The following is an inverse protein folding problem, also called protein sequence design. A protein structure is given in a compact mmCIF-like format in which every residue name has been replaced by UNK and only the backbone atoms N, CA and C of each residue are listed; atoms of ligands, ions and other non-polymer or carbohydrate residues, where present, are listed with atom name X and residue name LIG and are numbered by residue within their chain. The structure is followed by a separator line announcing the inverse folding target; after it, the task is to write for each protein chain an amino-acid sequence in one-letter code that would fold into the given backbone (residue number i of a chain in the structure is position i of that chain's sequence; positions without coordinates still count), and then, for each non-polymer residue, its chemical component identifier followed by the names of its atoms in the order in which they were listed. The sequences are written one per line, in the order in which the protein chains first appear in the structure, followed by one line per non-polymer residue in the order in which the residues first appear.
data_IF_489638975581
#
_entry.id   IF_489638975581
#
_cell.length_a   1.000
_cell.length_b   1.000
_cell.length_c   1.000
_cell.angle_alpha   90.00
_cell.angle_beta   90.00
_cell.angle_gamma   90.00
#
_symmetry.space_group_name_H-M   'P 1'
#
loop_
_entity.id
_entity.type
_entity.pdbx_description
1 polymer ?
#
# COMPACT_ATOMS: atom_id res chain seq x y z
N UNK A 1 -23.06 6.07 -20.38
CA UNK A 1 -22.55 4.69 -19.96
C UNK A 1 -21.04 5.18 -19.30
N UNK A 2 -20.93 5.24 -18.31
CA UNK A 2 -19.51 5.37 -17.82
C UNK A 2 -18.29 4.34 -18.54
N UNK A 3 -17.59 4.98 -19.37
CA UNK A 3 -16.36 4.75 -19.69
C UNK A 3 -14.93 4.18 -18.41
N UNK A 4 -14.60 3.08 -18.93
CA UNK A 4 -13.40 2.83 -17.81
C UNK A 4 -12.28 2.69 -18.48
N UNK A 5 -11.38 2.76 -17.99
CA UNK A 5 -9.76 2.42 -18.36
C UNK A 5 -9.22 1.70 -16.71
N UNK A 6 -9.01 0.19 -17.21
CA UNK A 6 -8.75 -0.81 -16.48
C UNK A 6 -7.21 -1.12 -16.42
N UNK A 7 -6.59 -0.71 -15.32
CA UNK A 7 -5.19 -0.84 -15.37
C UNK A 7 -4.87 -1.82 -14.09
N UNK A 8 -4.18 -2.86 -14.64
CA UNK A 8 -3.64 -3.80 -13.49
C UNK A 8 -2.79 -4.75 -14.09
N UNK A 9 -1.62 -5.12 -13.73
CA UNK A 9 -0.57 -6.10 -14.38
C UNK A 9 -0.92 -7.49 -14.25
N UNK A 10 -1.49 -8.10 -13.20
CA UNK A 10 -2.97 -9.02 -13.75
C UNK A 10 -3.50 -9.17 -14.07
N UNK A 11 -3.30 -10.27 -15.34
CA UNK A 11 -3.90 -10.67 -16.20
C UNK A 11 -5.53 -11.23 -15.63
N UNK A 12 -5.09 -12.35 -14.87
CA UNK A 12 -6.34 -12.75 -14.28
C UNK A 12 -7.50 -12.03 -13.43
N UNK A 13 -6.91 -10.87 -12.90
CA UNK A 13 -7.70 -10.06 -11.94
C UNK A 13 -8.36 -8.80 -13.13
N UNK A 14 -7.53 -8.64 -14.04
CA UNK A 14 -8.56 -7.72 -14.84
C UNK A 14 -9.58 -8.03 -15.87
N UNK A 15 -9.39 -9.65 -15.96
CA UNK A 15 -10.14 -10.62 -16.79
C UNK A 15 -11.15 -10.88 -15.71
N UNK A 16 -11.59 -11.06 -14.54
CA UNK A 16 -12.78 -11.16 -13.48
C UNK A 16 -13.17 -9.87 -12.82
N UNK A 17 -12.41 -8.38 -13.34
CA UNK A 17 -13.16 -7.41 -13.00
C UNK A 17 -13.78 -6.79 -13.92
N UNK A 18 -13.23 -7.13 -15.55
CA UNK A 18 -13.91 -7.05 -16.76
C UNK A 18 -15.35 -7.65 -16.64
N UNK A 19 -15.48 -9.16 -16.81
CA UNK A 19 -16.37 -9.99 -16.28
C UNK A 19 -17.58 -9.69 -15.39
N UNK A 20 -17.12 -9.25 -14.61
CA UNK A 20 -18.08 -8.40 -13.28
C UNK A 20 -18.41 -7.31 -14.20
N UNK A 21 -18.19 -6.80 -14.51
CA UNK A 21 -18.30 -5.07 -15.04
C UNK A 21 -19.18 -5.04 -16.18
N UNK A 22 -18.86 -6.12 -17.51
CA UNK A 22 -19.94 -6.56 -17.96
C UNK A 22 -21.49 -6.55 -17.93
N UNK A 23 -21.72 -7.27 -16.31
CA UNK A 23 -22.99 -7.34 -15.89
C UNK A 23 -23.87 -6.12 -15.96
N UNK A 24 -22.99 -5.13 -15.45
CA UNK A 24 -23.37 -4.03 -15.30
C UNK A 24 -24.01 -2.84 -16.95
N UNK A 25 -24.99 -2.48 -16.48
CA UNK A 25 -25.65 -1.70 -17.94
C UNK A 25 -25.27 -0.36 -17.98
N UNK A 26 -24.62 0.64 -17.21
CA UNK A 26 -24.19 1.66 -17.27
C UNK A 26 -22.80 1.90 -17.37
N UNK A 27 -21.84 0.92 -16.87
CA UNK A 27 -20.34 0.95 -17.25
C UNK A 27 -19.82 0.24 -18.34
N UNK A 28 -18.78 0.51 -18.58
CA UNK A 28 -18.10 -0.12 -20.38
C UNK A 28 -16.69 0.48 -19.53
N UNK A 29 -16.04 -0.87 -19.91
CA UNK A 29 -14.30 -1.02 -20.03
C UNK A 29 -13.98 -0.65 -21.26
N UNK A 30 -13.61 0.33 -21.80
CA UNK A 30 -13.49 0.68 -23.27
C UNK A 30 -11.89 0.28 -23.54
N UNK A 31 -10.94 0.47 -22.38
CA UNK A 31 -9.60 -0.34 -22.48
C UNK A 31 -9.17 -0.59 -21.25
N UNK A 32 -7.65 -1.52 -21.70
CA UNK A 32 -7.07 -1.66 -20.45
C UNK A 32 -5.48 -2.14 -20.49
N UNK A 33 -4.57 -1.63 -18.91
CA UNK A 33 -3.36 -1.53 -19.27
C UNK A 33 -2.68 -2.04 -18.37
N UNK A 34 -1.34 -3.12 -18.75
CA UNK A 34 -0.71 -3.39 -17.51
C UNK A 34 0.36 -3.00 -16.87
N UNK A 35 0.77 -1.89 -17.40
CA UNK A 35 1.71 -0.65 -16.60
C UNK A 35 1.26 0.67 -16.38
N UNK A 36 2.07 1.32 -15.69
CA UNK A 36 1.82 2.73 -15.91
C UNK A 36 2.29 3.98 -17.24
N UNK A 37 2.90 3.05 -18.49
CA UNK A 37 3.29 3.53 -19.56
C UNK A 37 2.08 3.08 -20.37
N UNK A 38 1.80 2.26 -20.75
CA UNK A 38 1.01 1.49 -21.15
C UNK A 38 -0.70 2.20 -20.92
N UNK A 39 -1.06 2.69 -19.85
CA UNK A 39 -1.63 3.47 -19.04
C UNK A 39 -2.19 5.11 -19.65
N UNK A 40 -1.02 5.52 -19.73
CA UNK A 40 -1.36 7.05 -20.01
C UNK A 40 -1.44 6.75 -21.62
N UNK A 41 -0.66 6.18 -22.81
CA UNK A 41 -1.07 6.05 -23.96
C UNK A 41 -2.76 5.43 -24.21
N UNK A 42 -3.01 5.09 -23.44
CA UNK A 42 -4.39 4.30 -23.08
C UNK A 42 -5.51 5.55 -22.82
N UNK A 43 -5.17 5.96 -21.88
CA UNK A 43 -6.01 7.40 -21.35
C UNK A 43 -6.36 8.59 -22.37
N UNK A 44 -5.11 9.09 -22.72
CA UNK A 44 -5.01 9.87 -23.81
C UNK A 44 -5.57 9.57 -24.91
N UNK A 45 -5.56 8.75 -25.55
CA UNK A 45 -6.59 8.03 -26.64
C UNK A 45 -8.15 7.76 -26.24
N UNK A 46 -8.53 6.95 -25.08
CA UNK A 46 -9.95 6.60 -24.44
C UNK A 46 -10.50 8.11 -23.99
N UNK A 47 -9.55 9.19 -23.25
CA UNK A 47 -10.46 10.05 -22.48
C UNK A 47 -11.54 9.31 -21.67
N UNK A 48 -11.49 7.98 -20.65
CA UNK A 48 -12.02 7.52 -19.70
C UNK A 48 -12.65 8.85 -18.84
N UNK A 49 -13.50 8.35 -18.19
CA UNK A 49 -14.85 9.54 -17.34
C UNK A 49 -13.99 8.50 -15.72
N UNK A 50 -13.52 7.15 -15.91
CA UNK A 50 -12.96 6.66 -14.48
C UNK A 50 -11.83 5.98 -14.86
N UNK A 51 -10.75 5.87 -13.87
CA UNK A 51 -9.61 5.20 -14.26
C UNK A 51 -9.46 3.87 -12.36
N UNK A 52 -9.66 2.54 -13.10
CA UNK A 52 -9.49 1.70 -12.07
C UNK A 52 -8.09 1.66 -12.17
N UNK A 53 -7.37 1.51 -10.95
CA UNK A 53 -5.84 1.45 -11.27
C UNK A 53 -5.50 0.38 -9.66
N UNK A 54 -4.59 -0.34 -10.20
CA UNK A 54 -3.71 -1.14 -9.10
C UNK A 54 -2.66 0.10 -9.03
N UNK A 55 -2.39 -0.03 -7.81
CA UNK A 55 -1.04 0.17 -7.15
C UNK A 55 0.59 -0.16 -7.52
N UNK A 56 0.30 -1.43 -7.27
CA UNK A 56 1.69 -2.46 -7.71
C UNK A 56 1.74 -3.18 -9.00
N UNK A 57 2.68 -2.45 -10.14
CA UNK A 57 2.52 -2.72 -11.08
C UNK A 57 4.19 -2.44 -11.49
N UNK A 58 4.91 -3.59 -12.63
CA UNK A 58 6.00 -3.84 -12.84
C UNK A 58 5.84 -2.25 -13.68
N UNK A 59 7.48 -1.80 -13.70
CA UNK A 59 8.06 -0.92 -14.39
C UNK A 59 7.48 1.03 -14.08
N UNK A 60 6.66 1.05 -14.40
CA UNK A 60 5.89 2.31 -13.95
C UNK A 60 4.87 2.04 -12.95
N UNK A 61 4.34 1.95 -11.61
CA UNK A 61 3.74 1.82 -10.39
C UNK A 61 2.72 2.69 -10.26
N UNK A 62 1.60 2.26 -9.82
CA UNK A 62 0.42 3.48 -9.80
C UNK A 62 0.46 4.61 -9.35
N UNK A 63 1.16 4.96 -8.31
CA UNK A 63 1.45 5.83 -7.63
C UNK A 63 2.62 7.03 -8.62
N UNK A 64 3.25 6.60 -9.44
CA UNK A 64 4.28 7.06 -10.04
C UNK A 64 3.62 8.09 -11.29
N UNK A 65 2.77 6.61 -11.45
CA UNK A 65 1.57 6.82 -12.78
C UNK A 65 0.86 8.41 -12.55
N UNK A 66 0.13 8.54 -11.59
CA UNK A 66 -0.44 9.25 -10.85
C UNK A 66 0.47 10.78 -10.43
N UNK A 67 1.10 10.83 -9.73
CA UNK A 67 2.34 11.54 -9.60
C UNK A 67 2.73 12.69 -11.02
N UNK A 68 2.60 11.54 -12.00
CA UNK A 68 3.27 12.43 -13.44
C UNK A 68 1.85 13.04 -14.10
N UNK A 69 0.45 12.47 -13.95
CA UNK A 69 -0.74 13.28 -14.55
C UNK A 69 -1.09 14.26 -13.73
N UNK A 70 -0.43 14.62 -12.32
CA UNK A 70 -1.52 15.61 -11.42
C UNK A 70 -1.05 16.70 -11.72
N UNK A 71 0.35 17.20 -12.15
CA UNK A 71 0.58 18.60 -12.75
C UNK A 71 -0.45 19.09 -14.13
N UNK A 72 -0.27 18.38 -14.93
CA UNK A 72 -1.09 18.74 -16.23
C UNK A 72 -2.94 18.55 -15.85
N UNK A 73 -3.31 18.80 -15.10
CA UNK A 73 -4.89 18.53 -15.09
C UNK A 73 -5.21 17.72 -15.77
N UNK A 74 -4.75 17.22 -16.41
CA UNK A 74 -5.35 15.70 -17.14
C UNK A 74 -5.17 14.71 -16.41
N UNK A 75 -5.29 14.36 -15.46
CA UNK A 75 -5.79 13.34 -14.22
C UNK A 75 -7.02 12.98 -14.57
N UNK A 76 -7.69 11.62 -15.33
CA UNK A 76 -9.24 11.58 -14.94
C UNK A 76 -9.29 11.34 -13.74
N UNK A 77 -10.60 11.12 -12.96
CA UNK A 77 -11.38 10.62 -11.64
C UNK A 77 -10.60 9.20 -11.41
N UNK A 78 -9.63 8.73 -10.74
CA UNK A 78 -9.64 7.38 -10.27
C UNK A 78 -9.76 7.05 -9.00
N UNK A 79 -9.93 5.28 -9.20
CA UNK A 79 -10.15 4.84 -7.87
C UNK A 79 -8.93 3.84 -7.89
N UNK A 80 -7.73 3.85 -6.51
CA UNK A 80 -7.54 2.94 -6.51
C UNK A 80 -8.01 1.37 -6.27
N UNK A 81 -7.47 0.59 -6.69
CA UNK A 81 -7.66 -0.79 -6.32
C UNK A 81 -6.21 -1.61 -5.73
N UNK A 82 -6.22 -1.44 -4.48
CA UNK A 82 -5.00 -2.67 -3.71
C UNK A 82 -5.29 -3.71 -2.84
N UNK A 83 -4.99 -4.50 -2.84
CA UNK A 83 -5.23 -5.40 -1.42
C UNK A 83 -4.67 -5.35 -0.44
N UNK A 84 -5.04 -5.67 1.51
CA UNK A 84 -4.93 -5.20 2.77
C UNK A 84 -3.05 -4.20 3.38
N UNK A 85 -2.64 -4.67 2.07
CA UNK A 85 -0.71 -4.52 2.85
C UNK A 85 -0.08 -3.35 2.00
N UNK A 86 -1.09 -2.08 2.00
CA UNK A 86 -0.21 -1.29 1.05
C UNK A 86 -0.44 0.16 1.58
N UNK A 87 -0.94 0.23 3.29
CA UNK A 87 -1.49 1.68 3.56
C UNK A 87 -0.25 2.94 3.27
N UNK A 88 0.82 2.54 3.06
CA UNK A 88 2.15 3.80 2.39
C UNK A 88 1.83 4.54 1.10
N UNK A 89 1.27 3.11 -0.07
CA UNK A 89 1.02 3.43 -1.20
C UNK A 89 -0.01 4.52 -1.43
N UNK A 90 -0.95 4.05 -0.68
CA UNK A 90 -2.54 4.13 -0.63
C UNK A 90 -2.82 5.66 0.01
N UNK A 91 -1.68 6.15 0.73
CA UNK A 91 -1.81 8.01 1.02
C UNK A 91 -0.80 8.42 0.52
N UNK A 92 0.14 8.06 -0.26
CA UNK A 92 0.88 8.82 -1.24
C UNK A 92 -0.17 8.71 -2.61
N UNK A 93 -1.10 7.77 -3.10
CA UNK A 93 -2.19 7.80 -4.39
C UNK A 93 -2.96 8.94 -3.35
N UNK A 94 -3.49 8.87 -2.92
CA UNK A 94 -4.08 10.08 -2.35
C UNK A 94 -3.63 11.23 -2.23
N UNK A 95 -2.68 11.60 -1.92
CA UNK A 95 -1.85 12.65 -1.84
C UNK A 95 -1.55 13.03 -3.74
N UNK A 96 -1.67 12.22 -4.67
CA UNK A 96 -1.20 12.26 -6.02
C UNK A 96 -2.65 12.60 -6.78
N UNK A 97 -3.53 12.74 -5.78
CA UNK A 97 -4.59 13.33 -6.62
C UNK A 97 -6.25 12.06 -6.98
N UNK A 98 -5.42 10.61 -6.55
CA UNK A 98 -6.55 9.66 -6.67
C UNK A 98 -8.02 10.15 -5.94
N UNK A 99 -9.26 10.02 -6.48
CA UNK A 99 -10.65 10.06 -5.79
C UNK A 99 -11.21 9.39 -4.89
N UNK A 100 -10.57 7.99 -4.79
CA UNK A 100 -11.36 6.52 -4.05
C UNK A 100 -10.34 5.72 -4.02
N UNK A 101 -10.43 4.67 -3.28
CA UNK A 101 -9.90 3.28 -3.00
C UNK A 101 -10.70 2.30 -2.67
N UNK A 102 -10.94 1.16 -3.00
CA UNK A 102 -11.41 0.14 -2.94
C UNK A 102 -10.69 -0.82 -2.93
N UNK A 103 -10.93 -2.28 -1.61
CA UNK A 103 -9.57 -3.27 -1.99
C UNK A 103 -10.30 -4.11 -3.12
N UNK A 104 -9.21 -4.90 -3.11
CA UNK A 104 -9.47 -5.92 -4.81
C UNK A 104 -10.72 -6.57 -4.50
N UNK A 105 -10.65 -7.37 -3.21
CA UNK A 105 -12.41 -8.14 -2.95
C UNK A 105 -13.17 -7.84 -2.74
N UNK A 106 -13.46 -6.39 -2.65
CA UNK A 106 -14.84 -5.75 -2.85
C UNK A 106 -16.20 -6.09 -3.41
N UNK A 107 -17.50 -6.21 -2.94
CA UNK A 107 -18.36 -6.43 -3.81
C UNK A 107 -18.60 -5.98 -5.44
N UNK A 108 -19.25 -6.66 -5.75
CA UNK A 108 -19.60 -5.70 -7.13
C UNK A 108 -20.31 -4.32 -7.10
N UNK A 109 -21.46 -4.37 -6.25
CA UNK A 109 -22.14 -3.43 -6.32
C UNK A 109 -21.33 -2.57 -5.58
N UNK A 110 -20.77 -2.62 -4.53
CA UNK A 110 -19.75 -1.52 -4.19
C UNK A 110 -19.08 -0.77 -5.10
N UNK A 111 -17.92 -2.07 -5.77
CA UNK A 111 -17.43 -1.20 -6.68
C UNK A 111 -18.37 -0.53 -8.10
N UNK A 112 -19.28 -0.89 -8.68
CA UNK A 112 -20.37 0.21 -8.81
C UNK A 112 -20.99 1.67 -8.73
N UNK A 113 -21.01 1.21 -7.21
CA UNK A 113 -21.38 2.93 -6.30
C UNK A 113 -20.54 3.43 -6.58
N UNK A 114 -18.82 3.16 -6.19
CA UNK A 114 -17.67 3.56 -6.23
C UNK A 114 -17.46 4.41 -7.79
N UNK A 115 -17.47 3.57 -8.49
CA UNK A 115 -17.10 4.08 -9.78
C UNK A 115 -18.32 5.32 -10.37
N UNK A 116 -19.84 5.38 -10.24
CA UNK A 116 -21.10 6.52 -10.56
C UNK A 116 -20.27 7.29 -9.21
N UNK A 117 -19.67 7.61 -8.15
CA UNK A 117 -20.16 8.40 -7.28
C UNK A 117 -18.50 9.39 -7.73
N UNK A 118 -17.31 8.48 -8.02
CA UNK A 118 -16.33 9.15 -8.88
C UNK A 118 -16.95 9.88 -10.50
N UNK A 119 -17.49 9.45 -11.55
CA UNK A 119 -17.85 9.52 -12.43
C UNK A 119 -18.76 10.85 -12.35
N UNK A 120 -19.34 11.18 -11.00
CA UNK A 120 -19.96 12.52 -10.96
C UNK A 120 -19.44 13.51 -10.34
N UNK A 121 -18.30 13.25 -10.24
CA UNK A 121 -17.27 14.24 -9.76
C UNK A 121 -17.14 14.01 -7.93
N UNK A 122 -17.54 13.13 -6.91
CA UNK A 122 -17.32 12.65 -6.38
C UNK A 122 -16.58 12.60 -5.34
N UNK A 123 -15.93 11.91 -4.03
CA UNK A 123 -14.87 10.77 -3.69
C UNK A 123 -15.64 9.89 -3.02
N UNK A 124 -14.94 8.09 -3.02
CA UNK A 124 -15.42 8.10 -1.89
C UNK A 124 -14.21 7.45 -0.72
N UNK A 125 -13.03 8.63 -0.95
CA UNK A 125 -12.61 8.71 0.27
C UNK A 125 -13.14 9.63 1.50
N UNK A 126 -13.28 9.28 2.37
CA UNK A 126 -13.81 10.11 3.31
C UNK A 126 -13.25 10.87 3.86
N UNK A 127 -13.37 12.42 3.98
CA UNK A 127 -12.30 13.43 4.64
C UNK A 127 -11.98 12.78 6.14
N UNK A 128 -12.72 12.89 6.84
CA UNK A 128 -12.51 12.54 7.94
C UNK A 128 -11.47 10.80 8.73
N UNK A 129 -11.37 9.92 7.31
CA UNK A 129 -10.39 8.94 7.58
C UNK A 129 -9.25 9.51 7.25
N UNK A 130 -8.95 10.11 6.11
CA UNK A 130 -8.33 10.14 5.27
C UNK A 130 -7.61 11.68 6.28
N UNK A 131 -8.23 12.59 7.14
CA UNK A 131 -7.34 13.55 8.02
C UNK A 131 -7.33 12.74 9.05
N UNK A 132 -7.54 11.85 9.96
CA UNK A 132 -7.45 11.13 10.64
C UNK A 132 -6.18 10.00 10.70
N UNK A 133 -5.84 9.47 9.43
CA UNK A 133 -4.60 8.47 9.07
C UNK A 133 -3.76 9.28 8.80
N UNK A 134 -3.76 10.81 8.08
CA UNK A 134 -2.92 11.44 7.47
C UNK A 134 -2.32 12.25 8.73
N UNK A 135 -3.13 12.81 9.91
CA UNK A 135 -2.55 13.12 11.13
C UNK A 135 -2.09 11.84 12.25
N UNK A 136 -2.40 10.61 12.36
CA UNK A 136 -2.17 9.86 12.88
C UNK A 136 -0.55 9.09 12.08
N UNK A 137 -0.52 9.24 10.96
CA UNK A 137 0.83 9.19 10.01
C UNK A 137 1.87 10.48 10.44
N UNK A 138 1.01 12.01 10.29
CA UNK A 138 2.09 12.89 10.84
C UNK A 138 2.93 13.12 12.18
N UNK A 139 1.67 12.54 13.08
CA UNK A 139 1.81 12.35 14.89
C UNK A 139 3.35 11.43 14.80
N UNK A 140 3.42 10.42 14.36
CA UNK A 140 4.39 9.43 14.04
C UNK A 140 4.94 9.48 13.01
N UNK A 141 5.54 9.98 12.22
CA UNK A 141 6.43 11.57 11.45
C UNK A 141 6.94 12.22 11.97
N UNK A 142 6.27 12.71 12.96
CA UNK A 142 6.65 13.77 14.00
C UNK A 142 7.21 13.60 15.60
N UNK A 143 6.58 12.34 15.53
CA UNK A 143 7.00 11.64 17.12
C UNK A 143 8.53 11.12 16.19
N UNK A 144 8.81 10.65 15.05
CA UNK A 144 10.30 10.13 14.21
C UNK A 144 11.06 10.85 14.25
N UNK A 145 10.52 12.16 13.73
CA UNK A 145 11.45 13.47 13.24
C UNK A 145 11.94 14.18 14.40
N UNK A 146 11.13 14.26 15.62
CA UNK A 146 11.25 14.36 17.40
C UNK A 146 12.00 13.88 18.02
N UNK A 147 12.21 12.22 17.63
CA UNK A 147 12.80 11.44 18.50
C UNK A 147 14.52 11.49 18.04
N UNK A 148 15.26 11.69 18.67
CA UNK A 148 16.41 11.61 18.78
C UNK A 148 16.50 9.96 17.56
N UNK A 149 18.04 9.98 16.53
CA UNK A 149 18.31 8.87 16.12
C UNK A 149 17.85 7.28 16.94
N UNK A 150 17.01 6.38 16.34
CA UNK A 150 16.55 5.75 16.79
C UNK A 150 17.62 4.78 17.99
N UNK A 151 17.55 4.75 19.32
CA UNK A 151 18.47 4.42 20.32
C UNK A 151 19.18 2.91 19.66
N UNK A 152 20.58 2.82 18.98
CA UNK A 152 21.18 1.95 18.84
C UNK A 152 20.98 0.64 19.53
N UNK A 153 20.46 -0.22 18.79
CA UNK A 153 20.15 -1.37 19.55
C UNK A 153 21.43 -2.28 20.73
N UNK A 154 20.63 -2.07 21.54
CA UNK A 154 21.43 -2.99 22.95
C UNK A 154 22.50 -4.00 22.44
N UNK A 155 24.05 -4.50 23.40
CA UNK A 155 24.00 -5.71 22.62
C UNK A 155 23.30 -6.73 22.93
N UNK A 156 22.42 -7.11 24.23
CA UNK A 156 21.60 -7.97 24.33
C UNK A 156 20.33 -8.04 22.88
N UNK A 157 19.81 -7.15 22.72
CA UNK A 157 19.52 -6.97 21.50
C UNK A 157 20.07 -7.31 20.28
N UNK A 158 20.93 -7.01 20.32
CA UNK A 158 21.51 -7.82 18.56
C UNK A 158 22.14 -8.98 18.89
N UNK A 159 22.33 -9.53 20.08
CA UNK A 159 22.57 -11.25 20.80
C UNK A 159 21.63 -11.94 19.76
N UNK A 160 20.18 -10.99 20.77
CA UNK A 160 18.47 -12.17 20.27
C UNK A 160 18.41 -11.68 18.75
N UNK A 161 19.08 -10.87 17.86
CA UNK A 161 18.60 -10.73 16.53
C UNK A 161 19.54 -11.64 16.07
N UNK A 162 20.78 -11.71 16.05
CA UNK A 162 21.61 -13.10 15.61
C UNK A 162 20.83 -14.57 15.28
N UNK A 163 20.21 -15.07 16.84
CA UNK A 163 19.60 -15.69 16.96
C UNK A 163 18.46 -16.14 16.69
N UNK A 164 17.35 -14.94 15.79
CA UNK A 164 16.15 -14.68 15.41
C UNK A 164 16.45 -14.57 13.84
N UNK A 165 17.88 -14.72 13.71
CA UNK A 165 18.27 -14.43 12.21
C UNK A 165 18.53 -16.32 11.73
N UNK A 166 19.02 -16.84 13.12
CA UNK A 166 19.38 -18.32 12.80
C UNK A 166 17.99 -19.32 12.74
N UNK A 167 17.02 -18.84 12.88
CA UNK A 167 15.63 -19.24 12.95
C UNK A 167 14.95 -19.72 14.43
N UNK A 168 15.83 -19.26 15.30
CA UNK A 168 15.42 -20.12 16.56
C UNK A 168 14.36 -19.82 17.30
N UNK A 169 13.37 -20.39 17.95
CA UNK A 169 12.00 -19.73 18.95
C UNK A 169 12.72 -18.78 20.18
N UNK A 170 11.91 -18.28 20.47
CA UNK A 170 11.74 -16.94 21.95
C UNK A 170 12.39 -18.16 22.49
N UNK A 171 11.54 -18.93 22.77
CA UNK A 171 12.18 -20.28 23.92
C UNK A 171 13.45 -20.80 24.00
N UNK A 172 13.90 -21.51 22.76
CA UNK A 172 15.31 -21.69 22.38
C UNK A 172 16.13 -21.04 22.60
N UNK A 173 16.04 -19.43 22.38
CA UNK A 173 16.74 -18.08 22.87
C UNK A 173 17.09 -17.92 24.10
N UNK A 174 15.67 -18.45 25.03
CA UNK A 174 15.75 -18.09 26.18
C UNK A 174 16.55 -18.92 27.15
N UNK A 175 16.41 -20.01 26.24
CA UNK A 175 17.25 -20.97 26.85
C UNK A 175 19.07 -21.41 26.45
N UNK A 176 19.22 -20.59 25.45
CA UNK A 176 20.58 -20.49 24.77
C UNK A 176 21.12 -19.31 25.37
N UNK A 177 20.59 -18.32 26.00
CA UNK A 177 20.69 -17.06 26.82
C UNK A 177 20.74 -17.61 28.15
N UNK A 178 19.93 -18.38 28.86
CA UNK A 178 19.77 -18.43 30.11
C UNK A 178 19.05 -17.37 30.73
N UNK A 179 17.68 -16.83 30.23
CA UNK A 179 17.13 -15.95 30.64
C UNK A 179 15.47 -16.71 30.22
N UNK A 180 14.59 -16.06 30.35
CA UNK A 180 13.15 -15.79 30.49
C UNK A 180 12.17 -15.84 29.64
N UNK A 181 11.94 -16.66 28.87
CA UNK A 181 10.85 -16.45 27.31
C UNK A 181 10.37 -14.99 27.31
N UNK A 182 9.60 -14.74 28.26
CA UNK A 182 9.16 -13.55 28.59
C UNK A 182 9.82 -12.17 28.71
N UNK A 183 11.28 -12.75 28.83
CA UNK A 183 12.14 -11.32 28.43
C UNK A 183 12.86 -11.45 27.42
N UNK A 184 12.54 -12.04 26.70
CA UNK A 184 12.79 -12.75 24.97
C UNK A 184 12.11 -12.04 24.17
N UNK A 185 10.87 -11.62 24.38
CA UNK A 185 10.07 -11.45 23.77
C UNK A 185 9.85 -10.08 24.49
N UNK A 186 9.84 -9.48 25.47
CA UNK A 186 10.40 -8.00 25.56
C UNK A 186 11.34 -7.54 24.57
N UNK A 187 12.44 -8.20 24.34
CA UNK A 187 13.69 -7.42 23.76
C UNK A 187 13.11 -7.68 22.36
N UNK A 188 12.42 -8.89 21.66
CA UNK A 188 12.15 -9.12 20.41
C UNK A 188 11.52 -7.83 20.50
N UNK A 189 9.60 -7.13 20.61
CA UNK A 189 9.36 -5.78 20.54
C UNK A 189 9.68 -4.90 20.96
N UNK A 190 11.17 -4.46 21.67
CA UNK A 190 12.17 -3.89 21.44
C UNK A 190 12.91 -3.39 20.10
N UNK A 191 13.33 -4.47 19.68
CA UNK A 191 13.85 -4.90 18.64
C UNK A 191 12.94 -4.43 17.27
N UNK A 192 11.74 -4.71 17.25
CA UNK A 192 10.75 -4.52 15.67
C UNK A 192 10.73 -2.95 16.48
N UNK A 193 10.28 -2.59 17.49
CA UNK A 193 9.88 -1.18 17.47
C UNK A 193 11.23 -0.36 16.79
N UNK A 194 12.34 -0.80 17.92
CA UNK A 194 13.54 0.48 17.24
C UNK A 194 14.07 0.21 15.70
N UNK A 195 13.74 -1.08 15.34
CA UNK A 195 13.85 -0.94 13.70
C UNK A 195 12.95 -0.62 12.86
N UNK A 196 11.76 -0.10 13.34
CA UNK A 196 10.11 0.55 12.65
C UNK A 196 10.17 -0.78 11.77
N UNK A 197 10.04 -1.96 12.17
CA UNK A 197 9.02 -3.30 11.19
C UNK A 197 8.24 -4.05 12.21
N UNK A 198 7.43 -4.46 11.59
CA UNK A 198 5.99 -5.14 12.11
C UNK A 198 6.39 -6.04 12.52
N UNK A 199 7.17 -7.33 12.24
CA UNK A 199 7.50 -8.53 12.23
C UNK A 199 9.22 -9.04 12.23
N UNK A 200 9.32 -10.76 12.47
CA UNK A 200 10.81 -10.58 12.88
C UNK A 200 11.69 -11.45 11.86
N UNK A 201 10.52 -11.75 10.62
CA UNK A 201 11.29 -11.73 9.28
C UNK A 201 12.14 -10.25 8.69
N UNK A 202 11.09 -9.31 8.83
CA UNK A 202 11.68 -7.87 8.41
C UNK A 202 12.67 -7.62 9.44
N UNK A 203 12.40 -7.86 10.90
CA UNK A 203 13.70 -7.57 11.92
C UNK A 203 14.72 -7.39 10.88
N UNK A 204 14.76 -9.14 11.01
CA UNK A 204 16.31 -9.68 10.32
C UNK A 204 16.88 -9.24 9.16
N UNK A 205 15.85 -9.17 7.93
CA UNK A 205 16.13 -8.12 6.91
C UNK A 205 16.55 -6.95 7.29
N UNK A 206 16.11 -6.01 8.25
CA UNK A 206 16.55 -4.66 8.09
C UNK A 206 17.46 -4.92 9.02
N UNK A 207 18.34 -5.17 9.49
CA UNK A 207 19.23 -5.88 10.80
C UNK A 207 20.64 -6.11 10.05
N UNK A 208 20.39 -6.74 8.78
CA UNK A 208 21.09 -7.43 7.49
C UNK A 208 21.85 -5.72 6.97
N UNK A 209 20.32 -5.06 6.49
CA UNK A 209 20.75 -4.23 5.60
C UNK A 209 21.53 -2.82 6.17
N UNK A 210 21.02 -2.72 7.66
CA UNK A 210 22.00 -1.79 8.48
C UNK A 210 23.66 -1.98 9.26
N UNK A 211 23.67 -3.61 9.16
CA UNK A 211 24.79 -3.81 9.67
C UNK A 211 24.71 -4.60 10.81
N UNK A 212 23.93 -4.48 11.31
CA UNK A 212 23.96 -5.41 12.76
C UNK A 212 24.14 -6.25 12.99
N UNK A 213 23.71 -7.53 12.33
CA UNK A 213 24.28 -8.86 12.04
C UNK A 213 24.95 -9.41 10.44
#
# INVERSE_FOLDING_TARGET
MIRIVLVDDQTLVRQGIRSLLELVSDVSIVAEASDGNEAMAVIQREKPDVVLLDLRMPKKGGVDFLRELQPSATLPPTIVLTTFDDDEALLDAVRAGAKGYLLKDVSLERLTDGIREVARGGSIIRPAITERVLKGLEHVRREFDSLSPPDPLTKREVEILRLMAGGYSNREIADALGTAEGTVKNHASSILSKLGVRDRTRAVLKALELGYI
#
